data_IF_763152510478
#
_entry.id   IF_763152510478
#
_cell.length_a   1.000
_cell.length_b   1.000
_cell.length_c   1.000
_cell.angle_alpha   90.00
_cell.angle_beta   90.00
_cell.angle_gamma   90.00
#
_symmetry.space_group_name_H-M   'P 1'
#
loop_
_entity.id
_entity.type
_entity.pdbx_description
1 polymer ?
#
# COMPACT_ATOMS: atom_id res chain seq x y z
N UNK A 1 -11.53 -56.14 -12.41
CA UNK A 1 -10.94 -55.04 -11.91
C UNK A 1 -9.96 -55.57 -10.60
N UNK A 2 -8.70 -55.84 -10.51
CA UNK A 2 -8.16 -55.72 -9.27
C UNK A 2 -8.39 -54.64 -8.14
N UNK A 3 -9.08 -55.13 -6.80
CA UNK A 3 -8.97 -54.17 -5.53
C UNK A 3 -7.91 -53.68 -5.20
N UNK A 4 -7.07 -52.67 -6.00
CA UNK A 4 -5.96 -52.03 -5.64
C UNK A 4 -5.83 -51.46 -4.16
N UNK A 5 -4.88 -51.29 -3.40
CA UNK A 5 -4.76 -50.04 -2.64
C UNK A 5 -5.14 -48.82 -3.07
N UNK A 6 -5.26 -47.72 -1.87
CA UNK A 6 -5.96 -46.61 -2.12
C UNK A 6 -4.42 -45.88 -2.65
N UNK A 7 -4.46 -44.87 -3.78
CA UNK A 7 -3.23 -44.59 -4.69
C UNK A 7 -2.80 -45.22 -5.55
N UNK A 8 -2.99 -46.53 -6.00
CA UNK A 8 -2.18 -47.11 -6.45
C UNK A 8 -3.73 -48.05 -7.96
N UNK A 9 -2.74 -48.23 -8.97
CA UNK A 9 -3.20 -48.58 -9.86
C UNK A 9 -2.82 -49.54 -10.79
N UNK A 10 -2.89 -50.61 -11.86
CA UNK A 10 -2.41 -51.09 -12.62
C UNK A 10 -2.97 -52.49 -12.64
N UNK A 11 -2.65 -53.39 -13.74
CA UNK A 11 -2.91 -54.68 -13.33
C UNK A 11 -1.84 -55.61 -12.27
N UNK A 12 -1.01 -55.48 -11.92
CA UNK A 12 -0.25 -55.73 -10.49
C UNK A 12 -0.41 -54.51 -9.11
N UNK A 13 -1.35 -53.64 -9.48
CA UNK A 13 -1.05 -52.43 -8.30
C UNK A 13 0.38 -51.73 -7.91
N UNK A 14 0.95 -51.81 -9.58
CA UNK A 14 2.81 -51.36 -9.33
C UNK A 14 2.41 -49.73 -9.86
N UNK A 15 1.75 -48.99 -9.91
CA UNK A 15 1.59 -48.04 -10.36
C UNK A 15 0.99 -46.67 -9.77
N UNK A 16 1.67 -45.94 -9.02
CA UNK A 16 1.30 -45.15 -7.94
C UNK A 16 0.01 -43.99 -9.15
N UNK A 17 -1.23 -43.53 -8.55
CA UNK A 17 -2.02 -42.52 -9.07
C UNK A 17 -1.92 -40.98 -8.21
N UNK A 18 -0.53 -40.03 -9.23
CA UNK A 18 -0.20 -39.27 -9.13
C UNK A 18 -1.11 -37.75 -9.07
N UNK A 19 -1.80 -37.36 -8.44
CA UNK A 19 -3.02 -36.48 -8.51
C UNK A 19 -2.86 -35.05 -9.07
N UNK A 20 -1.75 -34.51 -8.32
CA UNK A 20 -0.90 -33.80 -8.74
C UNK A 20 0.26 -33.59 -9.83
N UNK A 21 0.33 -34.51 -10.64
CA UNK A 21 1.66 -34.76 -11.65
C UNK A 21 1.76 -35.71 -12.38
N UNK A 22 2.94 -36.53 -12.81
CA UNK A 22 2.95 -37.50 -13.37
C UNK A 22 3.41 -38.62 -13.03
N UNK A 23 3.23 -39.78 -13.45
CA UNK A 23 3.66 -41.06 -12.59
C UNK A 23 5.19 -41.50 -13.93
N UNK A 24 6.43 -41.13 -12.98
CA UNK A 24 7.56 -41.71 -14.15
C UNK A 24 7.54 -43.33 -14.42
N UNK A 25 7.68 -43.60 -16.08
CA UNK A 25 7.54 -44.87 -15.91
C UNK A 25 9.00 -45.95 -15.41
N UNK A 26 9.88 -44.89 -15.79
CA UNK A 26 11.52 -45.69 -15.48
C UNK A 26 11.60 -46.11 -13.51
N UNK A 27 10.95 -44.93 -13.02
CA UNK A 27 11.28 -45.20 -11.04
C UNK A 27 9.75 -45.71 -10.75
N UNK A 28 8.94 -45.52 -11.03
CA UNK A 28 7.95 -45.93 -10.60
C UNK A 28 7.22 -44.57 -9.45
N UNK A 29 7.63 -43.52 -9.43
CA UNK A 29 7.52 -42.83 -8.54
C UNK A 29 6.74 -41.99 -9.38
N UNK A 30 6.28 -40.72 -8.59
CA UNK A 30 5.41 -39.26 -8.87
C UNK A 30 6.59 -38.17 -8.98
N UNK A 31 6.41 -37.64 -10.29
CA UNK A 31 7.16 -36.43 -10.36
C UNK A 31 5.33 -35.16 -10.07
N UNK A 32 5.68 -34.15 -8.85
CA UNK A 32 4.58 -33.80 -8.87
C UNK A 32 4.56 -32.69 -9.60
N UNK A 33 3.88 -31.61 -9.83
CA UNK A 33 3.78 -30.26 -10.05
C UNK A 33 3.82 -29.30 -9.33
N UNK A 34 4.58 -28.09 -9.61
CA UNK A 34 4.85 -26.90 -8.49
C UNK A 34 5.40 -27.66 -7.06
N UNK A 35 4.97 -27.32 -5.97
CA UNK A 35 5.32 -27.47 -4.46
C UNK A 35 4.53 -28.25 -3.98
N UNK A 36 3.81 -29.20 -4.82
CA UNK A 36 3.06 -30.53 -4.31
C UNK A 36 4.02 -31.47 -3.84
N UNK A 37 3.85 -32.14 -2.92
CA UNK A 37 4.94 -33.01 -1.54
C UNK A 37 4.71 -34.46 -2.28
N UNK A 38 5.93 -35.11 -2.49
CA UNK A 38 5.55 -36.55 -2.89
C UNK A 38 5.80 -37.72 -1.65
N UNK A 39 4.71 -39.04 -1.80
CA UNK A 39 4.74 -39.62 -2.70
C UNK A 39 3.69 -39.55 -4.14
N UNK A 40 2.45 -38.99 -3.52
CA UNK A 40 1.53 -39.23 -4.41
C UNK A 40 1.31 -37.46 -5.34
N UNK A 41 1.44 -36.48 -4.32
CA UNK A 41 1.27 -35.30 -5.08
C UNK A 41 -0.13 -34.62 -4.30
N UNK A 42 -0.31 -35.25 -3.38
CA UNK A 42 -2.28 -34.70 -2.69
C UNK A 42 -2.01 -33.40 -1.97
N UNK A 43 -1.11 -33.29 -0.81
CA UNK A 43 -0.58 -32.31 -0.26
C UNK A 43 0.51 -31.38 -0.73
N UNK A 44 1.08 -30.22 -0.53
CA UNK A 44 1.80 -29.23 -0.29
C UNK A 44 2.84 -29.26 0.43
N UNK A 45 4.31 -28.97 -0.19
CA UNK A 45 6.00 -29.37 0.72
C UNK A 45 5.36 -27.91 1.93
N UNK A 46 5.86 -28.16 2.92
CA UNK A 46 5.71 -27.48 4.11
C UNK A 46 6.65 -25.91 3.80
N UNK A 47 5.76 -25.14 4.08
CA UNK A 47 5.73 -23.79 4.01
C UNK A 47 5.05 -23.21 2.18
N UNK A 48 4.51 -24.06 1.42
CA UNK A 48 3.76 -23.46 0.23
C UNK A 48 2.32 -23.67 0.51
N UNK A 49 1.33 -23.51 0.03
CA UNK A 49 -0.30 -23.39 0.64
C UNK A 49 -0.85 -23.20 -0.94
N UNK A 50 -2.51 -23.26 -1.11
CA UNK A 50 -2.84 -22.60 -2.09
C UNK A 50 -3.27 -23.97 -2.87
N UNK A 51 -4.61 -23.58 -3.54
CA UNK A 51 -5.10 -24.92 -4.68
C UNK A 51 -4.54 -25.12 -5.76
N UNK A 52 -3.19 -24.93 -6.03
CA UNK A 52 -1.96 -25.28 -6.81
C UNK A 52 -0.34 -25.82 -6.23
N UNK A 53 -0.79 -24.97 -4.96
CA UNK A 53 0.68 -25.54 -3.80
C UNK A 53 1.57 -23.96 -4.23
N UNK A 54 1.49 -23.13 -5.28
CA UNK A 54 1.88 -21.63 -5.54
C UNK A 54 2.36 -20.67 -4.41
N UNK A 55 1.57 -21.10 -3.98
CA UNK A 55 1.71 -19.49 -2.72
C UNK A 55 2.35 -19.81 -1.79
N UNK A 56 3.51 -18.97 -1.23
CA UNK A 56 4.47 -19.07 -0.18
C UNK A 56 4.06 -18.29 0.42
N UNK A 57 4.77 -18.05 2.11
CA UNK A 57 4.41 -17.19 2.66
C UNK A 57 5.62 -15.97 2.03
N UNK A 58 5.43 -14.25 2.10
CA UNK A 58 5.89 -13.63 2.08
C UNK A 58 7.38 -13.67 2.62
N UNK A 59 8.51 -14.06 2.69
CA UNK A 59 10.06 -14.51 3.44
C UNK A 59 9.88 -12.95 4.00
N UNK A 60 9.58 -12.84 5.04
CA UNK A 60 9.96 -11.79 5.81
C UNK A 60 9.54 -10.33 5.01
N UNK A 61 8.29 -10.23 5.21
CA UNK A 61 8.33 -7.99 5.39
C UNK A 61 9.04 -7.64 6.26
N UNK A 62 10.32 -7.76 6.53
CA UNK A 62 11.32 -6.78 7.39
C UNK A 62 11.30 -5.97 7.08
N UNK A 63 11.21 -5.05 6.15
CA UNK A 63 10.91 -3.82 5.76
C UNK A 63 9.42 -3.24 5.16
N UNK A 64 9.13 -1.74 5.32
CA UNK A 64 7.71 -0.97 5.11
C UNK A 64 8.32 -0.81 3.71
N UNK A 65 9.71 -1.52 3.04
CA UNK A 65 9.80 -1.05 1.39
C UNK A 65 9.45 -1.54 0.50
N UNK A 66 8.29 -2.77 1.22
CA UNK A 66 8.05 -3.90 -0.01
C UNK A 66 6.44 -3.55 -0.33
N UNK A 67 5.96 -2.25 0.45
CA UNK A 67 4.77 -1.49 -0.53
C UNK A 67 4.90 -0.88 -1.76
N UNK A 68 4.37 -1.89 -2.52
CA UNK A 68 4.60 -1.26 -4.15
C UNK A 68 3.57 0.07 -4.11
N UNK A 69 3.89 1.03 -3.10
CA UNK A 69 3.78 2.40 -3.62
C UNK A 69 5.11 2.84 -4.23
N UNK A 70 5.72 2.37 -4.86
CA UNK A 70 7.02 2.84 -6.03
C UNK A 70 6.68 3.65 -6.94
N UNK A 71 6.31 5.48 -6.11
CA UNK A 71 5.89 6.85 -6.49
C UNK A 71 6.90 6.85 -7.70
N UNK A 72 6.57 6.76 -8.96
CA UNK A 72 8.35 7.02 -10.07
C UNK A 72 8.49 7.84 -9.38
N UNK A 73 10.08 8.21 -9.42
CA UNK A 73 10.94 9.38 -8.71
C UNK A 73 10.44 10.43 -9.67
N UNK A 74 9.87 10.35 -10.76
CA UNK A 74 9.62 11.35 -11.81
C UNK A 74 8.55 12.71 -11.64
N UNK A 75 7.74 11.39 -10.75
CA UNK A 75 6.21 12.22 -9.62
C UNK A 75 6.50 13.04 -8.37
N UNK A 76 7.67 12.65 -7.49
CA UNK A 76 7.82 13.59 -6.34
C UNK A 76 8.09 14.97 -6.84
N UNK A 77 8.79 15.11 -7.71
CA UNK A 77 8.65 17.01 -8.37
C UNK A 77 7.86 17.88 -8.58
N UNK A 78 6.90 17.19 -9.45
CA UNK A 78 5.60 18.06 -9.50
C UNK A 78 4.73 18.06 -8.72
N UNK A 79 4.75 16.71 -7.48
CA UNK A 79 3.89 17.00 -6.36
C UNK A 79 4.22 18.23 -5.43
N UNK A 80 6.33 17.92 -5.53
CA UNK A 80 6.31 19.06 -4.28
C UNK A 80 6.05 20.36 -4.84
N UNK A 81 6.42 20.98 -6.33
CA UNK A 81 5.97 22.08 -6.76
C UNK A 81 4.25 22.79 -6.87
N UNK A 82 3.39 21.72 -6.78
CA UNK A 82 2.07 21.75 -6.43
C UNK A 82 1.84 22.36 -5.53
N UNK A 83 2.66 21.22 -4.06
CA UNK A 83 2.38 22.06 -2.84
C UNK A 83 2.83 22.77 -2.58
N UNK A 84 4.25 23.60 -3.49
CA UNK A 84 4.89 24.85 -3.08
C UNK A 84 3.65 26.09 -3.58
N UNK A 85 2.91 25.99 -4.63
CA UNK A 85 1.84 26.28 -5.06
C UNK A 85 0.87 27.06 -4.20
N UNK A 86 0.49 25.76 -4.05
CA UNK A 86 -0.48 25.54 -3.31
C UNK A 86 -0.27 26.81 -1.82
N UNK A 87 0.40 26.50 -1.21
CA UNK A 87 1.14 27.21 -0.14
C UNK A 87 1.37 29.11 -0.68
N UNK A 88 1.52 28.95 -1.88
CA UNK A 88 2.37 30.28 -2.35
C UNK A 88 0.73 31.01 -2.35
N UNK A 89 0.02 30.28 -3.22
CA UNK A 89 -1.77 31.05 -3.37
C UNK A 89 -2.11 31.55 -2.26
N UNK A 90 -2.16 29.86 -1.17
CA UNK A 90 -3.12 30.51 0.37
C UNK A 90 -2.39 31.86 0.92
N UNK A 91 -1.07 32.07 1.11
CA UNK A 91 -0.37 33.39 1.22
C UNK A 91 -1.35 34.66 0.96
N UNK A 92 -0.67 34.30 -0.64
CA UNK A 92 -1.29 35.82 -0.91
C UNK A 92 -2.58 36.25 -0.73
N UNK A 93 -3.85 35.08 -0.73
CA UNK A 93 -5.18 35.78 -0.51
C UNK A 93 -5.12 35.91 1.42
N UNK A 94 -4.30 34.97 2.03
CA UNK A 94 -4.37 35.35 3.40
C UNK A 94 -3.71 37.39 3.45
N UNK A 95 -2.84 37.57 2.50
CA UNK A 95 -2.30 39.53 2.70
C UNK A 95 -3.50 39.85 2.14
N UNK A 96 -4.45 39.80 0.74
CA UNK A 96 -5.15 40.07 -0.05
C UNK A 96 -6.29 40.47 1.20
N UNK A 97 -6.93 39.09 1.90
CA UNK A 97 -7.59 39.47 2.77
C UNK A 97 -7.63 40.39 3.58
N UNK A 98 -6.43 40.22 4.67
CA UNK A 98 -5.86 41.10 5.39
C UNK A 98 -5.77 42.50 5.05
N UNK A 99 -5.07 42.93 3.60
CA UNK A 99 -5.48 44.28 3.46
C UNK A 99 -6.64 44.52 3.29
N UNK A 100 -7.76 44.25 2.39
CA UNK A 100 -8.98 44.42 2.54
C UNK A 100 -9.34 45.05 3.92
N UNK A 101 -9.22 43.85 4.97
CA UNK A 101 -9.92 44.06 6.03
C UNK A 101 -9.27 45.26 6.59
N UNK A 102 -7.90 45.48 6.67
CA UNK A 102 -7.40 46.86 7.05
C UNK A 102 -7.82 47.92 6.63
N UNK A 103 -8.42 48.06 5.09
CA UNK A 103 -8.48 49.06 4.26
C UNK A 103 -10.11 49.28 4.52
N UNK A 104 -11.07 48.39 5.00
CA UNK A 104 -12.19 48.56 5.46
C UNK A 104 -12.63 48.88 6.83
N UNK A 105 -11.65 48.98 7.95
CA UNK A 105 -11.67 49.40 9.26
C UNK A 105 -12.33 50.87 9.13
N UNK A 106 -13.24 51.16 9.18
CA UNK A 106 -13.54 52.37 9.38
C UNK A 106 -12.37 53.09 10.63
N UNK A 107 -12.17 54.42 10.14
CA UNK A 107 -11.79 55.01 11.58
C UNK A 107 -12.12 55.11 12.68
N UNK A 108 -11.17 55.09 13.68
CA UNK A 108 -11.84 55.16 14.89
C UNK A 108 -13.08 56.25 14.97
N UNK A 109 -14.00 56.42 15.95
CA UNK A 109 -14.60 57.32 15.62
C UNK A 109 -14.09 58.74 16.49
N UNK A 110 -14.91 59.70 16.21
CA UNK A 110 -14.04 60.79 16.97
C UNK A 110 -14.06 61.26 18.49
N UNK A 111 -15.35 60.56 18.72
CA UNK A 111 -15.93 60.83 20.19
C UNK A 111 -14.97 59.60 21.36
N UNK A 112 -14.41 58.77 20.35
CA UNK A 112 -13.41 57.55 21.39
C UNK A 112 -11.78 58.43 21.26
N UNK A 113 -11.62 59.89 20.98
CA UNK A 113 -10.18 59.76 20.88
C UNK A 113 -10.79 60.98 21.71
N UNK A 114 -9.16 60.34 22.94
CA UNK A 114 -9.63 61.43 24.26
C UNK A 114 -9.09 62.75 23.92
N UNK A 115 -10.08 63.71 24.01
CA UNK A 115 -9.81 65.16 24.03
C UNK A 115 -9.27 65.72 25.52
N UNK A 116 -7.68 65.66 24.58
CA UNK A 116 -6.62 66.45 25.84
C UNK A 116 -7.46 68.23 26.10
N UNK A 117 -7.48 68.17 26.87
CA UNK A 117 -8.36 69.41 27.25
C UNK A 117 -7.33 70.50 26.48
N UNK A 118 -7.59 71.58 26.38
CA UNK A 118 -6.68 72.78 25.72
C UNK A 118 -6.11 73.35 27.41
N UNK A 119 -4.68 73.77 27.18
CA UNK A 119 -4.30 74.07 28.57
C UNK A 119 -5.49 74.98 28.81
N UNK A 120 -4.83 75.42 30.01
CA UNK A 120 -5.93 76.46 30.54
C UNK A 120 -5.06 77.65 30.58
N UNK A 121 -5.95 78.78 29.80
CA UNK A 121 -5.67 80.23 29.41
C UNK A 121 -5.33 80.74 31.13
N UNK A 122 -4.16 81.46 31.26
CA UNK A 122 -3.29 82.17 32.48
C UNK A 122 -3.93 83.57 32.03
N UNK A 123 -4.99 83.86 32.89
CA UNK A 123 -5.56 85.18 33.31
C UNK A 123 -4.13 86.24 33.78
#
# INVERSE_FOLDING_TARGET
MANCPPHWTGAACDWPICVHGRANPATKLCNCHNYYSPPFCISCLPGYWGESCDRQPLKGVTSASDFPIRIPPILIKPILIAIAILILLMVVILIYRVRIYIQSRKPPRYDDIAKDQPPPYSS
#
